data_IF_411178487994
#
_entry.id   IF_411178487994
#
_cell.length_a   1.000
_cell.length_b   1.000
_cell.length_c   1.000
_cell.angle_alpha   90.00
_cell.angle_beta   90.00
_cell.angle_gamma   90.00
#
_symmetry.space_group_name_H-M   'P 1'
#
loop_
_entity.id
_entity.type
_entity.pdbx_description
1 polymer ?
#
# COMPACT_ATOMS: atom_id res chain seq x y z
N UNK A 1 -5.48 -17.62 -19.84
CA UNK A 1 -5.03 -16.89 -18.40
C UNK A 1 -3.63 -17.41 -17.89
N UNK A 2 -3.65 -18.25 -17.49
CA UNK A 2 -2.17 -18.70 -16.65
C UNK A 2 -1.06 -17.74 -17.60
N UNK A 3 -0.37 -17.07 -18.09
CA UNK A 3 0.33 -16.00 -19.12
C UNK A 3 -0.12 -15.01 -18.41
N UNK A 4 -0.71 -14.61 -18.23
CA UNK A 4 -1.57 -13.29 -17.43
C UNK A 4 -0.72 -13.35 -15.97
N UNK A 5 -0.67 -14.63 -14.67
CA UNK A 5 -0.13 -14.65 -13.92
C UNK A 5 1.09 -14.33 -13.72
N UNK A 6 1.84 -14.89 -14.61
CA UNK A 6 3.49 -14.50 -14.82
C UNK A 6 3.75 -13.52 -15.64
N UNK A 7 2.92 -13.37 -16.69
CA UNK A 7 3.49 -11.88 -17.44
C UNK A 7 3.12 -10.54 -17.33
N UNK A 8 1.78 -11.10 -16.33
CA UNK A 8 1.09 -9.93 -15.60
C UNK A 8 2.35 -8.98 -14.42
N UNK A 9 2.65 -10.04 -13.62
CA UNK A 9 3.68 -9.70 -12.73
C UNK A 9 5.03 -8.81 -13.70
N UNK A 10 5.85 -9.60 -14.11
CA UNK A 10 6.63 -8.90 -14.69
C UNK A 10 6.34 -7.83 -15.50
N UNK A 11 5.27 -7.58 -16.44
CA UNK A 11 4.84 -6.03 -16.76
C UNK A 11 4.26 -5.11 -15.68
N UNK A 12 3.79 -5.43 -14.74
CA UNK A 12 3.62 -4.45 -13.64
C UNK A 12 5.22 -4.33 -13.03
N UNK A 13 5.83 -5.22 -12.75
CA UNK A 13 7.20 -4.38 -12.48
C UNK A 13 7.76 -3.50 -13.51
N UNK A 14 7.82 -3.40 -14.48
CA UNK A 14 8.12 -2.84 -15.72
C UNK A 14 7.54 -1.35 -15.58
N UNK A 15 6.19 -1.65 -15.29
CA UNK A 15 5.08 -0.41 -15.39
C UNK A 15 5.74 0.41 -14.13
N UNK A 16 5.87 -0.17 -13.13
CA UNK A 16 6.07 0.06 -11.72
C UNK A 16 7.64 1.25 -12.39
N UNK A 17 8.23 0.71 -12.35
CA UNK A 17 9.81 1.51 -12.57
C UNK A 17 9.51 2.40 -13.67
N UNK A 18 8.72 2.35 -14.57
CA UNK A 18 8.50 3.16 -15.68
C UNK A 18 8.02 4.55 -14.99
N UNK A 19 7.06 4.66 -14.16
CA UNK A 19 6.26 5.51 -13.70
C UNK A 19 7.21 5.63 -12.47
N UNK A 20 8.08 5.53 -11.88
CA UNK A 20 9.01 6.03 -11.15
C UNK A 20 9.99 6.88 -11.70
N UNK A 21 10.22 6.28 -13.04
CA UNK A 21 10.82 7.36 -13.76
C UNK A 21 10.59 8.69 -14.15
N UNK A 22 8.77 8.66 -14.52
CA UNK A 22 8.40 9.66 -15.24
C UNK A 22 7.96 10.55 -13.72
N UNK A 23 7.23 9.80 -12.79
CA UNK A 23 7.48 11.25 -11.65
C UNK A 23 8.70 11.66 -11.08
N UNK A 24 10.00 11.06 -11.62
CA UNK A 24 11.26 11.44 -11.21
C UNK A 24 11.19 13.13 -12.04
N UNK A 25 10.96 12.61 -13.52
CA UNK A 25 11.57 12.97 -14.29
C UNK A 25 10.63 14.99 -14.51
N UNK A 26 9.57 14.77 -13.53
CA UNK A 26 8.02 15.83 -13.37
C UNK A 26 8.57 16.39 -11.91
N UNK A 27 9.96 16.16 -11.29
CA UNK A 27 10.25 16.74 -10.16
C UNK A 27 9.43 16.30 -9.12
N UNK A 28 8.90 14.69 -9.07
CA UNK A 28 8.19 14.28 -7.88
C UNK A 28 9.02 13.69 -6.87
N UNK A 29 9.42 14.08 -5.68
CA UNK A 29 10.87 14.12 -4.36
C UNK A 29 9.93 12.45 -3.61
N UNK A 30 10.25 11.17 -4.13
CA UNK A 30 9.91 10.00 -3.90
C UNK A 30 10.73 9.77 -2.69
N UNK A 31 9.91 9.84 -1.50
CA UNK A 31 10.23 9.65 -0.01
C UNK A 31 10.53 7.70 0.41
N UNK A 32 9.10 7.36 -0.01
CA UNK A 32 8.91 6.19 0.34
C UNK A 32 8.08 5.43 -1.13
N UNK A 33 8.70 4.00 -1.75
CA UNK A 33 7.88 3.44 -2.40
C UNK A 33 7.21 2.12 -1.75
N UNK A 34 6.47 1.94 -1.56
CA UNK A 34 5.62 0.68 -1.38
C UNK A 34 4.86 -0.18 -2.35
N UNK A 35 5.40 -1.35 -2.44
CA UNK A 35 4.78 -1.78 -3.96
C UNK A 35 4.02 -3.38 -3.13
N UNK A 36 2.86 -3.47 -3.09
CA UNK A 36 1.85 -4.70 -3.05
C UNK A 36 1.93 -5.73 -4.36
N UNK A 37 1.58 -6.82 -3.79
CA UNK A 37 0.93 -7.37 -5.57
C UNK A 37 -0.03 -6.89 -6.59
N UNK A 38 -0.88 -5.86 -5.89
CA UNK A 38 -2.46 -5.52 -6.43
C UNK A 38 -2.37 -3.82 -6.50
N UNK A 39 -1.30 -3.25 -5.71
CA UNK A 39 -1.24 -2.06 -5.69
C UNK A 39 0.20 -1.50 -5.72
N UNK A 40 0.68 -0.42 -6.62
CA UNK A 40 1.90 0.37 -5.46
C UNK A 40 1.62 1.86 -5.37
N UNK A 41 2.26 2.28 -4.28
CA UNK A 41 2.07 3.48 -3.96
C UNK A 41 3.23 4.17 -3.29
N UNK A 42 3.33 5.02 -4.62
CA UNK A 42 4.44 6.25 -4.17
C UNK A 42 4.21 7.70 -3.25
N UNK A 43 4.89 7.86 -2.50
CA UNK A 43 4.25 8.88 -1.35
C UNK A 43 5.93 9.76 -1.45
N UNK A 44 5.10 11.08 -1.81
CA UNK A 44 6.28 12.50 -1.84
C UNK A 44 5.43 13.57 -0.85
N UNK A 45 6.16 13.41 0.31
CA UNK A 45 5.81 14.08 1.75
C UNK A 45 6.03 15.91 1.26
N UNK A 46 7.21 16.00 0.25
CA UNK A 46 7.58 17.70 0.05
C UNK A 46 6.52 17.85 -0.56
N UNK A 47 5.70 17.78 -1.62
CA UNK A 47 4.64 18.27 -2.49
C UNK A 47 3.16 17.92 -1.73
N UNK A 48 3.34 16.94 -1.04
CA UNK A 48 1.97 16.36 -0.25
C UNK A 48 0.76 15.89 -1.19
N UNK A 49 1.46 14.97 -2.06
CA UNK A 49 1.25 14.08 -3.11
C UNK A 49 1.50 12.28 -2.78
N UNK A 50 0.42 11.90 -3.44
CA UNK A 50 0.87 10.25 -3.34
C UNK A 50 0.25 9.98 -4.90
N UNK A 51 1.28 8.98 -5.77
CA UNK A 51 1.37 7.87 -7.05
C UNK A 51 0.69 6.65 -6.47
N UNK A 52 -0.61 6.49 -7.05
CA UNK A 52 -1.15 5.47 -7.01
C UNK A 52 -1.25 4.24 -8.43
N UNK A 53 -0.65 3.21 -8.30
CA UNK A 53 -0.52 2.20 -9.71
C UNK A 53 -1.35 0.75 -9.32
N UNK A 54 -2.13 0.68 -9.92
CA UNK A 54 -2.90 -0.95 -9.53
C UNK A 54 -2.71 -2.10 -10.38
N UNK A 55 -2.29 -3.01 -10.26
CA UNK A 55 -1.90 -4.07 -11.07
C UNK A 55 -3.07 -4.20 -12.31
N UNK A 56 -4.64 -3.82 -11.68
CA UNK A 56 -5.54 -4.64 -12.81
C UNK A 56 -5.66 -3.03 -14.08
N UNK A 57 -4.61 -1.80 -13.74
CA UNK A 57 -4.93 -1.23 -14.38
C UNK A 57 -3.57 -0.45 -14.88
N UNK A 58 -2.18 -1.42 -15.02
CA UNK A 58 -0.83 -1.20 -14.80
C UNK A 58 -0.41 0.20 -15.61
N UNK A 59 -1.48 0.68 -17.11
CA UNK A 59 -0.64 1.35 -17.90
C UNK A 59 -1.36 3.01 -17.55
N UNK A 60 -2.48 3.50 -16.15
CA UNK A 60 -2.70 4.34 -15.67
C UNK A 60 -2.44 4.99 -14.12
N UNK A 61 -1.57 5.66 -14.58
CA UNK A 61 -1.49 6.15 -12.69
C UNK A 61 -2.20 7.33 -12.57
N UNK A 62 -2.32 7.12 -10.67
CA UNK A 62 -3.15 8.68 -10.21
C UNK A 62 -1.81 9.02 -9.23
N UNK A 63 -1.97 10.31 -9.81
CA UNK A 63 -1.61 11.50 -8.59
C UNK A 63 -2.80 12.14 -7.95
N UNK A 64 -2.83 11.71 -6.29
CA UNK A 64 -3.48 12.60 -6.17
C UNK A 64 -2.92 13.12 -4.54
N UNK A 65 -3.49 14.37 -4.10
CA UNK A 65 -3.41 15.04 -3.26
C UNK A 65 -3.30 14.56 -2.13
N UNK A 66 -2.84 14.84 -0.65
CA UNK A 66 -2.98 13.63 0.65
C UNK A 66 -4.25 14.48 1.13
N UNK A 67 -4.71 15.71 0.90
CA UNK A 67 -5.92 15.92 1.67
C UNK A 67 -6.80 15.34 0.71
N UNK A 68 -6.73 14.93 -0.45
CA UNK A 68 -8.13 13.72 -0.70
C UNK A 68 -7.98 12.45 -0.04
N UNK A 69 -7.28 12.67 0.63
CA UNK A 69 -7.47 11.13 2.03
C UNK A 69 -7.68 11.67 3.21
N UNK A 70 -8.51 11.46 3.23
CA UNK A 70 -9.75 11.61 4.42
C UNK A 70 -9.61 10.69 6.00
N UNK A 71 -9.06 9.26 5.96
CA UNK A 71 -8.15 8.52 6.73
C UNK A 71 -7.27 7.34 6.25
N UNK A 72 -6.58 7.37 6.96
CA UNK A 72 -5.38 5.76 6.82
C UNK A 72 -5.33 5.28 8.32
N UNK A 73 -5.53 3.97 8.10
CA UNK A 73 -5.33 3.39 9.31
C UNK A 73 -4.47 1.14 9.37
N UNK A 74 -4.20 0.62 10.04
CA UNK A 74 -3.80 -0.84 10.42
C UNK A 74 -5.15 -1.75 10.41
N UNK A 75 -5.06 -2.40 9.51
CA UNK A 75 -5.89 -3.88 9.31
C UNK A 75 -5.19 -4.92 9.83
N UNK A 76 -4.74 -5.77 10.72
CA UNK A 76 -4.22 -6.68 11.37
C UNK A 76 -5.15 -7.62 10.51
N UNK A 77 -5.78 -7.84 10.08
CA UNK A 77 -6.74 -9.04 9.78
C UNK A 77 -7.16 -9.79 10.70
N UNK A 78 -7.19 -9.50 12.22
CA UNK A 78 -7.38 -10.41 12.84
C UNK A 78 -8.77 -11.51 13.12
N UNK A 79 -8.94 -12.47 13.81
CA UNK A 79 -9.95 -13.14 13.38
C UNK A 79 -9.95 -14.30 14.49
N UNK A 80 -10.90 -14.65 14.61
CA UNK A 80 -10.60 -15.45 15.96
C UNK A 80 -10.93 -15.01 17.71
N UNK A 81 -11.05 -15.76 18.69
CA UNK A 81 -10.78 -14.93 20.03
C UNK A 81 -9.94 -15.86 21.09
N UNK A 82 -9.27 -15.40 21.86
CA UNK A 82 -8.49 -15.71 22.43
C UNK A 82 -7.24 -16.61 22.03
N UNK A 83 -7.13 -18.23 22.21
CA UNK A 83 -5.99 -18.74 22.08
C UNK A 83 -6.00 -19.09 19.64
N UNK A 84 -7.30 -19.05 19.79
CA UNK A 84 -8.03 -19.52 18.70
C UNK A 84 -7.97 -17.89 17.57
N UNK A 85 -7.21 -17.11 17.94
CA UNK A 85 -6.81 -15.44 17.62
C UNK A 85 -5.78 -15.69 16.49
N UNK A 86 -6.00 -14.74 15.43
CA UNK A 86 -4.61 -15.42 14.24
C UNK A 86 -5.36 -14.14 13.03
N UNK A 87 -4.15 -14.23 12.32
CA UNK A 87 -4.86 -13.62 11.28
C UNK A 87 -3.59 -14.39 9.80
N UNK A 88 -3.74 -14.64 8.54
CA UNK A 88 -3.46 -14.66 7.71
C UNK A 88 -2.72 -13.34 6.69
N UNK A 89 -3.13 -12.07 7.19
CA UNK A 89 -3.38 -11.17 6.46
C UNK A 89 -3.25 -9.63 7.17
N UNK A 90 -2.48 -8.55 7.44
CA UNK A 90 -2.31 -7.69 8.00
C UNK A 90 -1.89 -6.37 6.39
N UNK A 91 -2.57 -5.43 6.43
CA UNK A 91 -2.90 -4.80 5.46
C UNK A 91 -2.79 -2.99 6.00
N UNK A 92 -2.23 -2.10 5.47
CA UNK A 92 -2.71 -1.05 5.37
C UNK A 92 -3.80 -0.30 4.31
N UNK A 93 -4.84 0.51 4.98
CA UNK A 93 -5.81 0.75 4.24
C UNK A 93 -5.86 2.41 4.38
N UNK A 94 -6.51 3.60 3.38
CA UNK A 94 -6.85 4.32 3.38
C UNK A 94 -7.82 4.88 2.25
N UNK A 95 -9.08 5.95 2.59
CA UNK A 95 -9.76 6.32 2.18
C UNK A 95 -9.39 7.57 1.28
N UNK A 96 -9.30 7.60 -0.26
CA UNK A 96 -9.04 8.36 -0.96
C UNK A 96 -10.38 8.38 -1.70
N UNK A 97 -11.28 10.23 -1.56
CA UNK A 97 -12.29 10.74 -1.76
C UNK A 97 -13.19 9.76 -1.75
N UNK A 98 -13.60 8.88 -0.41
CA UNK A 98 -14.41 8.16 -0.55
C UNK A 98 -13.90 6.10 -0.87
N UNK A 99 -13.47 6.59 -2.05
CA UNK A 99 -12.60 4.77 -2.35
C UNK A 99 -11.41 4.16 -1.16
N UNK A 100 -12.06 3.67 -1.02
CA UNK A 100 -10.81 2.69 -0.21
C UNK A 100 -9.72 1.96 -0.49
N UNK A 101 -8.77 2.22 -0.23
CA UNK A 101 -7.54 1.38 -1.04
C UNK A 101 -6.67 0.84 -0.23
N UNK A 102 -7.01 -0.41 -0.31
CA UNK A 102 -6.06 -1.41 0.69
C UNK A 102 -4.71 -2.13 -0.04
N UNK A 103 -4.06 -2.08 0.67
CA UNK A 103 -2.45 -2.53 0.22
C UNK A 103 -1.85 -3.26 1.64
N UNK A 104 -1.71 -4.69 1.14
CA UNK A 104 -1.43 -5.80 1.73
C UNK A 104 0.10 -5.64 2.20
N UNK A 105 0.53 -5.63 3.49
CA UNK A 105 2.10 -5.41 4.15
C UNK A 105 2.32 -7.13 4.42
N UNK A 106 1.37 -7.72 4.43
CA UNK A 106 1.36 -8.95 4.82
C UNK A 106 0.31 -10.06 4.32
N UNK A 107 0.92 -11.36 3.48
CA UNK A 107 -0.39 -12.08 2.91
C UNK A 107 0.85 -13.83 3.34
N UNK A 108 -0.48 -14.87 3.79
CA UNK A 108 0.17 -15.89 4.12
C UNK A 108 -1.07 -17.10 3.47
N UNK A 109 -0.70 -17.84 3.45
CA UNK A 109 -1.89 -19.13 3.08
C UNK A 109 -2.13 -19.93 4.57
N UNK A 110 -1.23 -19.54 5.71
CA UNK A 110 -1.39 -20.39 6.83
C UNK A 110 -1.81 -19.28 8.25
N UNK A 111 -2.18 -19.46 8.82
CA UNK A 111 -3.13 -18.45 9.45
C UNK A 111 -1.99 -18.92 10.53
N UNK A 112 -1.21 -16.96 11.18
CA UNK A 112 -0.37 -16.96 12.59
C UNK A 112 -0.88 -16.58 13.47
N UNK A 113 -0.47 -16.53 14.78
CA UNK A 113 -0.86 -16.22 16.07
C UNK A 113 -0.42 -14.76 15.86
N UNK A 114 -1.18 -14.09 16.53
CA UNK A 114 -1.28 -12.47 16.87
C UNK A 114 0.15 -12.04 17.50
N UNK A 115 0.61 -13.05 18.17
CA UNK A 115 1.92 -13.00 18.75
C UNK A 115 3.10 -13.18 17.92
N UNK A 116 2.68 -13.75 16.24
CA UNK A 116 4.12 -14.28 15.71
C UNK A 116 4.67 -12.88 14.97
N UNK A 117 6.21 -13.40 14.70
CA UNK A 117 7.20 -11.95 14.17
C UNK A 117 6.46 -11.42 13.04
N UNK A 118 5.95 -12.35 12.11
CA UNK A 118 5.21 -12.49 10.79
C UNK A 118 4.23 -11.49 10.95
N UNK A 119 3.01 -11.54 11.48
CA UNK A 119 1.85 -10.67 12.27
C UNK A 119 2.64 -9.16 12.67
N UNK A 120 3.23 -9.11 13.70
CA UNK A 120 4.16 -8.09 14.05
C UNK A 120 4.80 -7.14 13.20
N UNK A 121 5.43 -8.07 12.64
CA UNK A 121 6.46 -7.63 11.07
C UNK A 121 5.32 -6.20 10.24
N UNK A 122 4.28 -7.53 9.80
CA UNK A 122 2.95 -6.52 9.06
C UNK A 122 2.68 -5.51 9.67
N UNK A 123 2.35 -5.55 10.69
CA UNK A 123 1.82 -4.74 11.35
C UNK A 123 3.08 -3.24 11.65
N UNK A 124 4.16 -3.47 11.78
CA UNK A 124 5.05 -2.63 12.14
C UNK A 124 5.26 -1.93 10.45
N UNK A 125 5.35 -2.31 9.55
CA UNK A 125 5.05 -2.06 8.26
C UNK A 125 3.88 -1.18 7.82
N UNK A 126 2.73 -1.53 7.83
CA UNK A 126 1.25 -0.69 8.18
C UNK A 126 1.71 0.25 8.98
N UNK A 127 2.17 0.83 10.52
CA UNK A 127 1.94 1.64 10.46
C UNK A 127 2.71 2.49 10.29
N UNK A 128 3.91 1.97 9.58
CA UNK A 128 4.81 3.00 9.33
C UNK A 128 4.34 3.40 8.20
N UNK A 129 3.54 3.16 7.40
CA UNK A 129 2.92 3.54 5.75
C UNK A 129 1.43 4.29 6.53
N UNK A 130 1.11 4.60 7.76
CA UNK A 130 -0.18 5.36 7.96
C UNK A 130 1.07 6.66 8.58
N UNK A 131 2.03 6.46 9.46
CA UNK A 131 2.92 8.09 9.98
C UNK A 131 3.41 8.23 8.66
N UNK A 132 3.72 7.62 7.69
CA UNK A 132 4.39 8.51 6.37
C UNK A 132 3.57 9.16 5.59
N UNK A 133 2.28 8.78 5.57
CA UNK A 133 0.81 9.43 5.14
C UNK A 133 0.15 10.62 6.01
N UNK A 134 0.56 10.42 7.53
CA UNK A 134 -0.05 11.26 8.67
C UNK A 134 1.21 12.45 8.26
N UNK A 135 2.43 12.49 7.98
CA UNK A 135 3.35 13.34 8.18
C UNK A 135 3.50 14.19 6.63
N UNK A 136 2.83 13.36 5.78
CA UNK A 136 2.68 14.08 4.38
C UNK A 136 1.48 14.72 4.45
N UNK A 137 0.40 14.94 5.26
CA UNK A 137 -0.61 16.09 5.56
C UNK A 137 -2.00 15.14 5.74
N UNK A 138 -1.79 13.81 5.39
CA UNK A 138 -3.25 13.16 5.81
C UNK A 138 -3.76 13.46 7.34
N UNK A 139 -5.18 14.20 7.00
CA UNK A 139 -5.93 14.32 8.50
C UNK A 139 -5.91 15.90 8.99
N UNK A 140 -5.16 16.81 8.32
CA UNK A 140 -4.42 17.50 8.95
C UNK A 140 -6.00 19.18 8.44
N UNK A 141 -7.17 18.84 8.50
CA UNK A 141 -8.18 19.62 8.64
C UNK A 141 -8.73 19.75 9.94
#
# INVERSE_FOLDING_TARGET
MLWWVFGGRLLFRARTKAVERELDSRGFQREYTFSSGSCTVIIDTEHQQIALLFFWKPFTYFVIPTSSISRAWVDDGRMGSGFMAGSSRVSFLFLADGVKVRINTFVSNKRWRMDSDHILTGISKADRMVRLLQNAGVGAN
#
